data_IF_366704211013
#
_entry.id   IF_366704211013
#
_cell.length_a   1.000
_cell.length_b   1.000
_cell.length_c   1.000
_cell.angle_alpha   90.00
_cell.angle_beta   90.00
_cell.angle_gamma   90.00
#
_symmetry.space_group_name_H-M   'P 1'
#
loop_
_entity.id
_entity.type
_entity.pdbx_description
1 polymer ?
#
# COMPACT_ATOMS: atom_id res chain seq x y z
N UNK A 1 11.85 -21.24 -11.03
CA UNK A 1 12.80 -20.08 -10.32
C UNK A 1 11.11 -19.28 -10.46
N UNK A 2 11.92 -18.65 -9.14
CA UNK A 2 10.76 -17.49 -8.39
C UNK A 2 9.70 -16.49 -9.77
N UNK A 3 8.27 -16.89 -9.83
CA UNK A 3 7.92 -16.42 -10.61
C UNK A 3 7.23 -14.31 -10.03
N UNK A 4 7.78 -13.70 -10.57
CA UNK A 4 7.69 -12.34 -9.89
C UNK A 4 6.65 -11.86 -10.69
N UNK A 5 5.63 -10.82 -10.03
CA UNK A 5 5.05 -9.93 -10.43
C UNK A 5 4.20 -8.54 -9.94
N UNK A 6 3.32 -7.99 -10.51
CA UNK A 6 3.52 -6.49 -9.77
C UNK A 6 2.36 -6.44 -8.62
N UNK A 7 2.17 -6.49 -7.10
CA UNK A 7 1.24 -5.87 -6.35
C UNK A 7 -0.22 -5.37 -7.11
N UNK A 8 -1.17 -5.93 -7.42
CA UNK A 8 -2.08 -5.12 -8.02
C UNK A 8 -2.75 -3.81 -7.49
N UNK A 9 -2.53 -4.25 -5.80
CA UNK A 9 -2.86 -2.65 -5.06
C UNK A 9 -1.81 -1.66 -4.42
N UNK A 10 -0.18 -2.24 -4.34
CA UNK A 10 0.16 -0.92 -4.27
C UNK A 10 1.66 -1.36 -5.26
N UNK A 11 1.29 -1.83 -6.24
CA UNK A 11 2.02 -2.01 -7.55
C UNK A 11 3.61 -1.91 -7.61
N UNK A 12 4.08 -2.70 -6.00
CA UNK A 12 5.46 -3.02 -5.64
C UNK A 12 5.44 -4.51 -5.81
N UNK A 13 6.59 -5.08 -6.66
CA UNK A 13 7.14 -6.23 -7.51
C UNK A 13 7.40 -7.37 -6.13
N UNK A 14 6.70 -8.14 -6.07
CA UNK A 14 6.35 -9.87 -5.29
C UNK A 14 6.70 -10.64 -5.92
N UNK A 15 7.42 -11.76 -5.26
CA UNK A 15 7.33 -12.97 -5.12
C UNK A 15 6.48 -13.77 -5.13
N UNK A 16 5.67 -15.05 -6.08
CA UNK A 16 4.29 -15.60 -5.86
C UNK A 16 4.42 -16.73 -5.17
N UNK A 17 5.61 -17.17 -4.69
CA UNK A 17 5.37 -18.58 -3.83
C UNK A 17 5.88 -17.75 -2.74
N UNK A 18 6.42 -16.67 -1.89
CA UNK A 18 6.89 -16.70 -0.95
C UNK A 18 5.59 -14.62 -0.12
N UNK A 19 5.06 -14.60 -1.40
CA UNK A 19 3.82 -13.59 -0.80
C UNK A 19 3.08 -13.40 0.51
N UNK A 20 3.59 -12.97 1.79
CA UNK A 20 3.00 -12.51 2.45
C UNK A 20 2.47 -11.50 2.74
N UNK A 21 1.82 -10.39 1.55
CA UNK A 21 1.78 -9.14 1.23
C UNK A 21 -0.26 -8.94 1.51
N UNK A 22 -0.29 -8.40 2.68
CA UNK A 22 -1.73 -8.32 3.22
C UNK A 22 -2.12 -6.36 2.54
N UNK A 23 -3.09 -6.47 2.69
CA UNK A 23 -3.87 -5.09 2.98
C UNK A 23 -3.38 -3.80 3.55
N UNK A 24 -2.91 -4.32 5.31
CA UNK A 24 -1.81 -3.74 5.72
C UNK A 24 -1.03 -2.81 5.39
N UNK A 25 0.31 -3.86 4.68
CA UNK A 25 1.35 -3.50 3.93
C UNK A 25 1.33 -2.72 2.63
N UNK A 26 0.40 -3.45 2.20
CA UNK A 26 -0.17 -2.44 1.12
C UNK A 26 -0.41 -0.97 1.38
N UNK A 27 -1.01 -0.82 2.03
CA UNK A 27 -1.65 0.66 2.83
C UNK A 27 -0.46 1.36 3.16
N UNK A 28 0.32 0.72 4.01
CA UNK A 28 1.39 1.20 4.72
C UNK A 28 2.77 1.84 3.43
N UNK A 29 2.72 0.79 2.50
CA UNK A 29 3.14 1.25 1.60
C UNK A 29 3.03 2.56 1.04
N UNK A 30 1.50 2.61 0.84
CA UNK A 30 0.84 4.05 0.13
C UNK A 30 1.34 5.08 0.69
N UNK A 31 1.03 4.74 2.00
CA UNK A 31 1.01 6.23 3.14
C UNK A 31 2.35 6.03 3.39
N UNK A 32 3.88 5.80 2.94
CA UNK A 32 4.65 5.75 2.93
C UNK A 32 5.43 6.81 2.46
N UNK A 33 4.59 6.48 0.91
CA UNK A 33 4.76 7.36 -0.18
C UNK A 33 4.05 8.52 -0.04
N UNK A 34 3.09 8.70 0.30
CA UNK A 34 1.85 9.95 0.36
C UNK A 34 2.75 10.84 1.25
N UNK A 35 3.35 10.38 2.09
CA UNK A 35 3.97 11.16 3.00
C UNK A 35 5.33 11.94 2.13
N UNK A 36 6.26 10.81 1.49
CA UNK A 36 7.41 11.46 0.82
C UNK A 36 6.86 12.39 -0.32
N UNK A 37 6.00 12.06 -1.00
CA UNK A 37 5.48 12.71 -2.40
C UNK A 37 5.46 14.50 -1.92
N UNK A 38 6.04 15.08 -2.81
CA UNK A 38 5.72 16.89 -3.12
C UNK A 38 4.90 16.76 -3.95
N UNK A 39 4.88 16.62 -5.00
CA UNK A 39 3.60 16.71 -6.05
C UNK A 39 2.72 16.50 -5.17
N UNK A 40 1.64 17.93 -5.15
CA UNK A 40 0.35 17.94 -4.75
C UNK A 40 -0.51 16.72 -5.43
N UNK A 41 -0.41 16.87 -7.23
CA UNK A 41 -1.30 15.97 -7.84
C UNK A 41 -1.16 14.46 -7.56
N UNK A 42 0.18 14.18 -7.31
CA UNK A 42 0.81 12.38 -7.33
C UNK A 42 0.28 12.07 -5.63
N UNK A 43 0.93 13.17 -5.10
CA UNK A 43 -0.22 12.86 -3.32
C UNK A 43 -1.88 12.99 -3.34
N UNK A 44 -2.17 13.76 -3.64
CA UNK A 44 -3.99 13.30 -4.31
C UNK A 44 -4.07 12.18 -4.35
N UNK A 45 -3.59 11.30 -5.45
CA UNK A 45 -4.09 10.36 -6.40
C UNK A 45 -3.19 8.83 -5.21
N UNK A 46 -2.25 9.26 -4.72
CA UNK A 46 -1.51 8.07 -3.86
C UNK A 46 -3.28 8.04 -1.94
N UNK A 47 -3.46 9.06 -1.75
CA UNK A 47 -4.33 9.43 -0.86
C UNK A 47 -5.93 8.51 -1.52
N UNK A 48 -6.19 9.04 -2.23
CA UNK A 48 -7.16 7.86 -3.12
C UNK A 48 -7.19 7.13 -2.97
N UNK A 49 -6.05 6.16 -3.20
CA UNK A 49 -5.16 4.61 -2.86
C UNK A 49 -5.77 4.52 -1.69
N UNK A 50 -4.91 5.22 -0.95
CA UNK A 50 -5.09 4.86 0.87
C UNK A 50 -6.54 4.66 1.09
N UNK A 51 -7.25 5.23 1.08
CA UNK A 51 -9.15 5.66 1.27
C UNK A 51 -9.57 4.49 0.65
N UNK A 52 -9.46 4.29 -0.44
CA UNK A 52 -9.65 2.77 -1.28
C UNK A 52 -9.77 1.65 -0.06
N UNK A 53 -8.27 1.66 0.07
CA UNK A 53 -8.04 0.34 0.83
C UNK A 53 -8.39 0.47 2.32
N UNK A 54 -8.34 2.22 3.34
CA UNK A 54 -8.63 2.34 4.15
C UNK A 54 -10.55 1.53 4.27
N UNK A 55 -11.24 1.69 3.36
CA UNK A 55 -12.92 1.28 3.20
C UNK A 55 -12.59 -0.04 3.47
N UNK A 56 -11.98 -0.95 2.27
CA UNK A 56 -11.70 -2.47 2.80
C UNK A 56 -11.37 -2.51 4.06
N UNK A 57 -10.40 -1.80 4.58
CA UNK A 57 -10.03 -2.46 5.94
C UNK A 57 -10.94 -1.79 7.30
N UNK A 58 -12.12 -0.97 7.11
CA UNK A 58 -12.50 -0.59 7.96
C UNK A 58 -11.99 0.48 8.86
N UNK A 59 -11.09 0.91 7.87
CA UNK A 59 -10.21 2.16 8.97
C UNK A 59 -10.38 3.75 8.44
N UNK A 60 -10.04 4.58 9.24
CA UNK A 60 -10.47 5.91 8.52
C UNK A 60 -9.44 6.34 9.04
N UNK A 61 -7.96 6.05 9.51
CA UNK A 61 -6.75 7.23 9.99
C UNK A 61 -5.57 7.23 8.74
N UNK A 62 -5.25 7.88 8.73
CA UNK A 62 -3.77 7.77 7.83
C UNK A 62 -2.77 7.55 8.18
N UNK A 63 -2.59 7.09 9.54
CA UNK A 63 -1.06 6.84 10.39
C UNK A 63 -0.98 5.33 9.55
N UNK A 64 0.37 5.22 9.87
CA UNK A 64 1.15 3.84 9.35
C UNK A 64 0.53 2.71 11.06
N UNK A 65 0.39 1.55 10.63
CA UNK A 65 -0.03 0.80 11.60
C UNK A 65 1.32 -0.39 11.33
N UNK A 66 1.56 -0.94 12.76
CA UNK A 66 2.64 -1.76 13.30
C UNK A 66 2.10 -3.11 12.33
N UNK A 67 2.80 -3.67 11.71
CA UNK A 67 2.63 -5.33 10.76
C UNK A 67 3.35 -6.35 10.91
N UNK A 68 3.87 -6.00 12.24
CA UNK A 68 5.02 -7.60 12.98
C UNK A 68 3.83 -8.16 12.81
N UNK A 69 3.54 -9.22 11.91
CA UNK A 69 3.08 -10.48 12.99
C UNK A 69 4.03 -11.37 11.45
#
# INVERSE_FOLDING_TARGET
MAELRACPLCGKLVDIDTERHNLFHCRNFLLSSYYAERNPIRRKRLAERVEAINARLGLRSMNLVDTDE
#
